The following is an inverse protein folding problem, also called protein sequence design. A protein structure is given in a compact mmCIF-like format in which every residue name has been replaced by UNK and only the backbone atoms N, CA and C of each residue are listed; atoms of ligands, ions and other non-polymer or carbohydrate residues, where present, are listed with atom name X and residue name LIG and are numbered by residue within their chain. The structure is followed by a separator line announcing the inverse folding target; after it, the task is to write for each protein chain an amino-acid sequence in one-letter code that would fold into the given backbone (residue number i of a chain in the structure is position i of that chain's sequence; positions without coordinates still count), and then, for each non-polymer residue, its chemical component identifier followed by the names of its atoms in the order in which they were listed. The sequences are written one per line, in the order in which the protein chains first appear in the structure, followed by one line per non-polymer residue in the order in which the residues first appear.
data_IF_537079052186
#
_entry.id   IF_537079052186
#
_cell.length_a   1.000
_cell.length_b   1.000
_cell.length_c   1.000
_cell.angle_alpha   90.00
_cell.angle_beta   90.00
_cell.angle_gamma   90.00
#
_symmetry.space_group_name_H-M   'P 1'
#
loop_
_entity.id
_entity.type
_entity.pdbx_description
1 polymer ?
#
# COMPACT_ATOMS: atom_id res chain seq x y z
N UNK A 1 -42.80 6.67 47.09
CA UNK A 1 -42.65 6.68 45.45
C UNK A 1 -41.64 6.98 45.35
N UNK A 2 -40.36 6.52 45.10
CA UNK A 2 -38.95 7.26 44.95
C UNK A 2 -38.09 6.08 44.99
N UNK A 3 -38.15 4.77 44.23
CA UNK A 3 -37.14 4.23 44.25
C UNK A 3 -37.31 3.34 42.71
N UNK A 4 -38.16 3.65 41.80
CA UNK A 4 -38.51 3.32 40.37
C UNK A 4 -37.68 4.21 39.69
N UNK A 5 -37.38 5.64 39.82
CA UNK A 5 -36.60 6.77 38.68
C UNK A 5 -35.05 6.31 38.55
N UNK A 6 -34.20 5.75 39.86
CA UNK A 6 -32.68 5.74 39.77
C UNK A 6 -32.65 4.12 38.79
N UNK A 7 -33.98 3.38 38.47
CA UNK A 7 -33.36 2.12 38.23
C UNK A 7 -33.48 2.29 36.65
N UNK A 8 -34.18 3.58 36.10
CA UNK A 8 -34.74 3.55 34.70
C UNK A 8 -33.62 4.75 34.33
N UNK A 9 -33.25 5.58 35.07
CA UNK A 9 -31.87 6.55 34.25
C UNK A 9 -30.73 5.62 34.28
N UNK A 10 -30.15 4.49 34.83
CA UNK A 10 -29.08 3.63 34.98
C UNK A 10 -29.32 2.81 33.79
N UNK A 11 -30.35 2.12 33.56
CA UNK A 11 -30.93 1.41 32.26
C UNK A 11 -30.70 2.25 30.98
N UNK A 12 -31.05 3.63 31.12
CA UNK A 12 -30.89 4.41 29.78
C UNK A 12 -29.68 5.02 29.67
N UNK A 13 -28.85 5.17 30.59
CA UNK A 13 -27.52 5.90 30.21
C UNK A 13 -26.83 4.90 29.90
N UNK A 14 -27.11 3.24 30.22
CA UNK A 14 -26.36 2.27 30.00
C UNK A 14 -26.77 1.72 28.21
N UNK A 15 -27.77 2.15 28.17
CA UNK A 15 -28.32 2.24 26.66
C UNK A 15 -27.82 2.84 25.52
N UNK A 16 -27.95 4.31 26.10
CA UNK A 16 -26.94 5.35 25.29
C UNK A 16 -25.57 5.28 25.43
N UNK A 17 -24.59 4.75 25.98
CA UNK A 17 -23.85 4.00 26.19
C UNK A 17 -23.52 2.77 25.47
N UNK A 18 -24.29 1.75 25.01
CA UNK A 18 -24.50 1.11 24.14
C UNK A 18 -24.93 1.08 22.78
N UNK A 19 -25.31 2.55 22.99
CA UNK A 19 -25.82 3.06 20.99
C UNK A 19 -24.99 4.04 20.84
N UNK A 20 -24.18 4.41 21.33
CA UNK A 20 -22.89 5.32 21.45
C UNK A 20 -21.82 4.54 21.04
N UNK A 21 -21.76 3.09 21.51
CA UNK A 21 -21.19 2.36 20.91
C UNK A 21 -20.57 1.48 19.41
N UNK A 22 -22.33 1.38 18.96
CA UNK A 22 -22.83 0.90 17.88
C UNK A 22 -22.56 2.09 16.59
N UNK A 23 -22.89 2.87 16.60
CA UNK A 23 -22.48 3.99 16.26
C UNK A 23 -21.00 4.48 16.04
N UNK A 24 -20.13 4.28 16.87
CA UNK A 24 -18.84 4.91 16.48
C UNK A 24 -17.45 4.48 16.57
N UNK A 25 -17.70 3.16 16.24
CA UNK A 25 -16.57 2.27 15.65
C UNK A 25 -16.28 1.59 14.06
N UNK A 26 -16.89 2.83 13.23
CA UNK A 26 -16.69 2.86 12.13
C UNK A 26 -15.09 2.61 11.62
N UNK A 27 -14.77 1.70 11.01
CA UNK A 27 -13.40 1.15 9.91
C UNK A 27 -13.46 2.32 9.02
N UNK A 28 -12.45 2.30 8.76
CA UNK A 28 -12.40 3.39 7.23
C UNK A 28 -12.09 2.35 5.84
N UNK A 29 -13.59 2.21 5.38
CA UNK A 29 -13.90 0.85 4.15
C UNK A 29 -12.40 0.36 3.40
N UNK A 30 -12.00 1.25 2.61
CA UNK A 30 -10.81 0.90 1.92
C UNK A 30 -9.51 0.25 2.39
N UNK A 31 -9.66 1.13 3.73
CA UNK A 31 -8.46 -0.03 4.48
C UNK A 31 -8.93 -1.17 4.64
N UNK A 32 -9.86 -1.06 5.52
CA UNK A 32 -10.21 -2.71 5.66
C UNK A 32 -10.13 -3.51 4.91
N UNK A 33 -10.95 -3.88 3.21
CA UNK A 33 -10.59 -4.47 2.21
C UNK A 33 -8.82 -4.50 2.23
N UNK A 34 -7.85 -3.41 2.13
CA UNK A 34 -6.97 -3.14 1.81
C UNK A 34 -5.87 -4.16 2.88
N UNK A 35 -5.97 -4.05 4.41
CA UNK A 35 -5.55 -4.42 5.46
C UNK A 35 -6.06 -6.32 5.42
N UNK A 36 -7.15 -6.63 5.26
CA UNK A 36 -7.98 -8.03 4.97
C UNK A 36 -7.08 -8.68 4.24
N UNK A 37 -6.40 -7.95 3.26
CA UNK A 37 -6.01 -8.96 2.06
C UNK A 37 -4.60 -8.75 2.45
N UNK A 38 -3.57 -8.10 2.87
CA UNK A 38 -2.29 -7.77 3.62
C UNK A 38 -2.60 -8.75 4.20
N UNK A 39 -3.45 -9.05 5.51
CA UNK A 39 -2.82 -9.71 6.40
C UNK A 39 -3.13 -11.36 5.64
N UNK A 40 -4.07 -11.97 5.26
CA UNK A 40 -4.41 -12.74 4.43
C UNK A 40 -2.60 -13.23 3.75
N UNK A 41 -2.24 -12.41 3.05
CA UNK A 41 -0.76 -12.65 2.25
C UNK A 41 -0.47 -12.70 3.16
N UNK A 42 0.58 -12.27 4.43
CA UNK A 42 1.03 -12.70 5.64
C UNK A 42 0.52 -14.24 6.14
N UNK A 43 -0.75 -14.13 6.69
CA UNK A 43 -0.67 -15.44 6.69
C UNK A 43 -0.60 -16.73 5.74
N UNK A 44 -0.87 -16.24 4.46
CA UNK A 44 -0.40 -17.28 3.33
C UNK A 44 1.15 -17.66 3.68
N UNK A 45 2.00 -16.63 3.61
CA UNK A 45 3.40 -16.59 3.73
C UNK A 45 3.88 -17.55 5.07
N UNK A 46 3.66 -16.78 5.98
CA UNK A 46 4.05 -17.91 7.43
C UNK A 46 3.51 -19.76 7.38
N UNK A 47 2.06 -19.60 6.34
CA UNK A 47 1.73 -21.15 6.95
C UNK A 47 2.69 -21.99 5.63
N UNK A 48 3.23 -21.10 4.51
CA UNK A 48 4.17 -21.45 3.30
C UNK A 48 5.33 -21.95 3.97
N UNK A 49 5.80 -20.93 4.89
CA UNK A 49 7.03 -21.24 5.84
C UNK A 49 7.01 -22.48 6.76
N UNK A 50 5.67 -22.62 7.29
CA UNK A 50 5.46 -23.71 8.15
C UNK A 50 5.39 -25.53 7.44
N UNK A 51 4.78 -25.35 5.92
CA UNK A 51 4.70 -26.43 5.35
C UNK A 51 5.94 -26.76 4.66
N UNK A 52 6.80 -25.88 4.31
CA UNK A 52 8.25 -25.82 3.89
C UNK A 52 9.07 -26.36 4.80
N UNK A 53 8.93 -26.42 6.45
CA UNK A 53 9.58 -26.69 7.07
C UNK A 53 9.41 -28.72 7.21
N UNK A 54 8.55 -28.80 7.02
CA UNK A 54 7.99 -30.30 6.93
C UNK A 54 7.79 -31.04 8.07
N UNK A 55 8.27 -30.77 9.42
CA UNK A 55 8.09 -30.81 10.74
C UNK A 55 6.79 -30.84 11.79
N UNK A 56 5.60 -31.18 10.89
CA UNK A 56 4.57 -31.05 11.59
C UNK A 56 4.46 -31.82 12.34
N UNK A 57 3.93 -31.37 13.62
CA UNK A 57 3.33 -32.47 15.26
C UNK A 57 2.30 -33.25 14.48
N UNK A 58 1.85 -34.59 15.04
CA UNK A 58 1.11 -35.77 14.89
C UNK A 58 -0.54 -35.07 15.24
N UNK A 59 -0.08 -33.93 16.35
CA UNK A 59 -1.61 -33.27 16.63
C UNK A 59 -1.25 -31.78 17.59
N UNK A 60 -2.11 -30.91 16.30
CA UNK A 60 -1.62 -29.64 17.14
C UNK A 60 -3.03 -28.49 16.69
N UNK A 61 -2.57 -27.48 17.03
CA UNK A 61 -3.65 -26.29 16.88
C UNK A 61 -3.52 -24.91 15.89
N UNK A 62 -4.14 -25.05 15.44
CA UNK A 62 -3.38 -23.88 14.54
C UNK A 62 -4.42 -22.63 14.71
N UNK A 63 -3.37 -21.26 15.67
CA UNK A 63 -4.01 -19.75 15.61
C UNK A 63 -3.33 -18.59 14.26
N UNK A 64 -4.26 -18.22 13.56
CA UNK A 64 -4.04 -17.01 13.31
C UNK A 64 -4.15 -15.45 13.97
N UNK A 65 -2.81 -14.97 14.35
CA UNK A 65 -3.04 -13.77 14.48
C UNK A 65 -3.49 -12.68 13.97
N UNK A 66 -4.03 -11.77 14.43
CA UNK A 66 -4.51 -10.55 14.03
C UNK A 66 -3.26 -9.31 13.79
N UNK A 67 -3.07 -8.83 12.22
CA UNK A 67 -2.07 -8.42 11.87
C UNK A 67 -2.04 -6.90 12.47
N UNK A 68 -3.74 -6.44 12.46
CA UNK A 68 -4.30 -4.89 12.56
C UNK A 68 -5.06 -5.13 13.74
N UNK A 69 -5.09 -3.81 14.05
CA UNK A 69 -5.60 -3.18 15.37
C UNK A 69 -6.20 -1.94 14.72
N UNK A 70 -7.99 -1.55 14.84
CA UNK A 70 -8.23 -1.12 14.66
C UNK A 70 -8.73 0.54 15.27
N UNK A 71 -7.60 1.65 15.49
CA UNK A 71 -8.16 2.30 16.83
C UNK A 71 -7.85 3.58 16.22
N UNK A 72 -8.77 4.84 16.75
CA UNK A 72 -8.23 6.42 16.73
C UNK A 72 -6.95 6.66 16.59
N UNK A 73 -6.76 7.19 15.41
CA UNK A 73 -5.11 7.88 15.61
C UNK A 73 -5.03 8.64 16.70
N UNK A 74 -3.74 8.76 17.25
CA UNK A 74 -3.48 9.95 18.43
C UNK A 74 -2.60 10.92 17.85
N UNK A 75 -2.48 10.76 16.19
CA UNK A 75 -1.66 11.89 15.70
C UNK A 75 -2.70 12.10 14.77
N UNK A 76 -2.68 13.71 13.46
CA UNK A 76 -3.57 14.43 12.97
C UNK A 76 -3.27 13.60 11.96
N UNK A 77 -3.87 13.20 11.38
CA UNK A 77 -4.02 12.21 10.07
C UNK A 77 -4.62 12.47 8.86
N UNK A 78 -5.29 14.11 9.07
CA UNK A 78 -5.76 15.17 8.48
C UNK A 78 -7.53 14.70 8.04
N UNK A 79 -8.07 14.76 6.85
CA UNK A 79 -9.59 14.39 6.68
C UNK A 79 -10.05 12.69 6.38
N UNK A 80 -8.48 12.16 6.60
CA UNK A 80 -9.08 10.42 6.47
C UNK A 80 -9.51 10.02 7.42
N UNK A 81 -9.54 10.23 8.79
CA UNK A 81 -10.15 9.76 9.69
C UNK A 81 -11.43 10.27 10.11
N UNK A 82 -12.16 11.06 9.02
CA UNK A 82 -13.32 11.25 9.10
C UNK A 82 -14.23 11.00 8.43
N UNK A 83 -15.29 10.49 8.72
CA UNK A 83 -16.36 10.41 7.65
C UNK A 83 -16.64 11.27 6.96
N UNK A 84 -16.84 10.84 5.63
CA UNK A 84 -17.60 11.67 4.66
C UNK A 84 -19.14 12.00 4.92
N UNK A 85 -19.45 13.35 4.79
CA UNK A 85 -20.44 13.92 5.55
C UNK A 85 -20.80 14.18 7.04
N UNK A 86 -20.33 13.26 7.53
CA UNK A 86 -20.63 13.51 9.58
C UNK A 86 -19.45 13.93 9.98
N UNK A 87 -18.16 14.01 9.76
CA UNK A 87 -17.02 14.13 9.87
C UNK A 87 -16.30 13.40 11.49
N UNK A 88 -17.45 12.82 11.60
CA UNK A 88 -16.61 11.12 12.58
C UNK A 88 -15.47 10.33 12.20
N UNK A 89 -14.87 10.83 13.72
CA UNK A 89 -14.15 10.11 13.59
C UNK A 89 -14.12 8.48 13.46
N UNK A 90 -13.11 7.95 12.30
CA UNK A 90 -12.89 6.75 12.15
C UNK A 90 -12.17 5.96 13.01
N UNK A 91 -12.32 4.54 12.44
CA UNK A 91 -10.76 4.04 13.22
C UNK A 91 -10.00 3.73 12.01
N UNK A 92 -8.37 3.92 12.28
CA UNK A 92 -7.78 3.17 11.42
C UNK A 92 -6.96 2.13 11.96
N UNK A 93 -6.14 1.32 10.79
CA UNK A 93 -5.45 0.44 11.28
C UNK A 93 -3.99 0.62 11.81
N UNK A 94 -4.05 -0.02 12.85
CA UNK A 94 -2.33 0.38 13.63
C UNK A 94 -1.86 -0.99 13.75
N UNK A 95 -0.66 -1.30 12.91
CA UNK A 95 -0.08 -2.78 12.54
C UNK A 95 0.37 -3.23 14.13
N UNK A 96 0.15 -4.32 13.84
CA UNK A 96 0.80 -5.60 15.55
C UNK A 96 1.75 -6.06 14.83
N UNK A 97 2.73 -5.94 15.78
CA UNK A 97 3.79 -6.52 15.53
C UNK A 97 3.73 -7.63 16.49
N UNK A 98 4.31 -9.19 16.10
CA UNK A 98 4.38 -10.31 17.13
C UNK A 98 5.88 -11.16 17.29
N UNK A 99 5.91 -11.06 18.08
CA UNK A 99 7.32 -11.80 18.96
C UNK A 99 7.50 -13.54 18.05
N UNK A 100 6.39 -13.52 17.36
CA UNK A 100 6.36 -15.45 16.73
C UNK A 100 5.86 -14.76 15.36
N UNK A 101 5.62 -15.74 14.19
CA UNK A 101 4.76 -15.72 13.29
C UNK A 101 3.39 -15.84 13.66
N UNK A 102 2.81 -15.02 12.13
CA UNK A 102 1.60 -14.51 12.36
C UNK A 102 0.60 -15.85 11.83
N UNK A 103 1.03 -17.18 11.65
CA UNK A 103 0.38 -18.05 12.05
C UNK A 103 1.02 -19.25 13.17
N UNK A 104 0.86 -19.70 14.46
CA UNK A 104 1.11 -20.02 15.40
C UNK A 104 0.68 -21.48 15.33
N UNK A 105 1.50 -23.01 15.76
CA UNK A 105 1.13 -24.31 15.92
C UNK A 105 1.05 -24.46 17.03
N UNK A 106 0.37 -24.96 17.92
CA UNK A 106 0.40 -25.20 18.91
C UNK A 106 0.18 -26.68 19.62
N UNK A 107 1.13 -26.92 19.79
CA UNK A 107 1.66 -28.28 20.69
C UNK A 107 1.04 -28.83 22.18
N UNK A 108 1.71 -27.70 22.55
CA UNK A 108 1.99 -27.63 23.98
C UNK A 108 0.55 -27.02 24.83
N UNK A 109 0.26 -27.12 26.07
CA UNK A 109 -1.06 -26.68 26.90
C UNK A 109 -1.22 -25.35 26.35
N UNK A 110 0.25 -24.72 26.99
CA UNK A 110 0.15 -23.14 26.71
C UNK A 110 1.38 -21.91 26.05
N UNK A 111 0.63 -21.75 24.98
CA UNK A 111 1.90 -20.91 24.46
C UNK A 111 1.68 -19.59 24.70
N UNK A 112 3.15 -18.62 25.45
CA UNK A 112 3.05 -17.36 25.63
C UNK A 112 3.38 -16.63 24.19
N UNK A 113 2.70 -15.73 24.23
CA UNK A 113 3.36 -14.61 22.79
C UNK A 113 3.50 -12.83 23.17
N UNK A 114 3.58 -12.15 22.82
CA UNK A 114 4.30 -11.05 23.02
C UNK A 114 3.71 -10.08 21.53
N UNK A 115 2.64 -9.07 21.90
CA UNK A 115 3.05 -7.78 20.79
C UNK A 115 2.99 -6.76 20.94
N UNK A 116 3.35 -5.97 19.92
CA UNK A 116 3.72 -4.74 19.96
C UNK A 116 2.70 -4.22 18.98
N UNK A 117 2.06 -2.76 19.23
CA UNK A 117 1.25 -2.25 18.91
C UNK A 117 2.08 -0.83 18.02
N UNK A 118 2.43 -0.47 17.06
CA UNK A 118 3.26 0.73 16.91
C UNK A 118 2.35 1.51 15.14
N UNK A 119 2.59 3.09 15.35
CA UNK A 119 1.58 3.86 14.39
C UNK A 119 0.50 4.55 14.14
N UNK A 120 0.53 5.61 14.09
CA UNK A 120 -0.49 6.77 13.98
C UNK A 120 -0.69 7.12 15.26
N UNK A 121 0.91 6.99 16.16
CA UNK A 121 0.98 8.11 17.30
C UNK A 121 0.69 6.48 18.66
N UNK A 122 0.48 5.64 18.49
CA UNK A 122 0.39 4.57 19.51
C UNK A 122 1.83 3.38 19.65
N UNK A 123 2.00 3.21 20.48
CA UNK A 123 3.25 2.60 20.70
C UNK A 123 3.15 1.89 22.45
N UNK A 124 2.30 0.79 22.41
CA UNK A 124 1.91 -0.10 23.06
C UNK A 124 3.01 -1.40 23.22
N UNK A 125 2.64 -2.26 24.06
CA UNK A 125 3.05 -3.61 23.62
C UNK A 125 2.31 -4.35 25.15
N UNK A 126 2.26 -5.72 24.65
CA UNK A 126 1.25 -6.37 25.51
C UNK A 126 1.80 -7.94 25.33
N UNK A 127 1.53 -8.67 26.68
CA UNK A 127 1.22 -10.19 26.12
C UNK A 127 0.01 -10.90 26.41
N UNK A 128 0.28 -12.06 25.53
CA UNK A 128 -1.08 -12.89 25.69
C UNK A 128 -0.53 -14.17 25.95
N UNK A 129 -1.93 -15.19 25.70
CA UNK A 129 -0.96 -16.52 25.62
C UNK A 129 -2.57 -17.33 25.05
N UNK A 130 -1.51 -18.39 23.93
CA UNK A 130 -2.43 -19.63 23.46
C UNK A 130 -2.54 -20.70 24.01
N UNK A 131 -4.27 -20.89 24.51
CA UNK A 131 -4.21 -22.20 25.14
C UNK A 131 -5.11 -23.63 25.09
N UNK A 132 -4.34 -24.41 24.21
CA UNK A 132 -4.66 -25.66 23.81
C UNK A 132 -5.93 -26.24 24.55
N UNK A 133 -7.69 -26.31 24.08
CA UNK A 133 -8.14 -26.78 25.11
C UNK A 133 -8.76 -27.89 24.35
N UNK A 134 -9.39 -29.71 24.79
CA UNK A 134 -10.48 -30.31 24.02
C UNK A 134 -11.77 -30.13 24.11
N UNK A 135 -12.12 -29.88 22.82
CA UNK A 135 -13.75 -29.38 22.26
C UNK A 135 -13.71 -28.15 21.75
N UNK A 136 -12.10 -27.54 21.74
CA UNK A 136 -12.15 -26.47 20.49
C UNK A 136 -12.04 -26.94 19.24
N UNK A 137 -12.74 -25.66 18.33
CA UNK A 137 -11.92 -25.67 17.21
C UNK A 137 -10.27 -25.68 16.88
N UNK A 138 -10.08 -26.56 15.96
CA UNK A 138 -8.86 -26.64 15.66
C UNK A 138 -7.64 -25.71 15.23
N UNK A 139 -8.65 -24.63 14.41
CA UNK A 139 -7.91 -24.07 14.10
C UNK A 139 -9.08 -22.29 14.54
N UNK A 140 -8.18 -21.59 15.10
CA UNK A 140 -8.78 -20.21 15.27
C UNK A 140 -8.15 -19.11 14.90
N UNK A 141 -9.25 -18.67 14.40
CA UNK A 141 -8.36 -16.63 13.77
C UNK A 141 -9.00 -15.65 14.44
N UNK A 142 -8.22 -15.30 15.14
CA UNK A 142 -8.23 -13.86 16.01
C UNK A 142 -8.48 -12.75 15.56
N UNK A 143 -9.74 -12.10 15.46
CA UNK A 143 -9.84 -11.18 14.97
C UNK A 143 -9.48 -9.52 15.76
N UNK A 144 -8.89 -9.68 17.31
CA UNK A 144 -8.56 -8.16 18.27
C UNK A 144 -7.69 -8.71 18.89
N UNK A 145 -6.81 -7.85 19.25
CA UNK A 145 -5.76 -8.46 20.08
C UNK A 145 -5.79 -8.96 21.46
N UNK A 146 -5.34 -10.21 21.50
CA UNK A 146 -5.61 -11.18 22.82
C UNK A 146 -4.88 -11.08 23.85
N UNK A 147 -5.24 -11.11 25.17
CA UNK A 147 -4.71 -10.58 26.39
C UNK A 147 -4.65 -11.72 27.30
N UNK A 148 -4.01 -11.53 28.25
CA UNK A 148 -3.54 -12.25 29.44
C UNK A 148 -5.60 -12.95 30.37
N UNK A 149 -5.83 -11.68 30.27
CA UNK A 149 -7.08 -12.25 31.22
C UNK A 149 -7.66 -12.46 29.89
N UNK A 150 -8.05 -12.15 28.67
CA UNK A 150 -8.89 -13.60 27.68
C UNK A 150 -7.93 -13.95 26.70
N UNK A 151 -7.47 -15.12 27.37
CA UNK A 151 -6.60 -15.84 26.49
C UNK A 151 -7.48 -16.82 25.35
N UNK A 152 -6.74 -17.00 23.88
CA UNK A 152 -7.06 -17.85 22.77
C UNK A 152 -6.88 -18.69 23.03
N UNK A 153 -8.49 -19.97 22.82
CA UNK A 153 -8.54 -20.99 23.08
C UNK A 153 -8.48 -21.60 21.64
N UNK A 154 -7.56 -23.03 21.67
CA UNK A 154 -7.80 -23.74 20.29
C UNK A 154 -7.73 -24.99 20.27
N UNK A 155 -8.47 -26.19 19.87
CA UNK A 155 -8.60 -27.37 19.54
C UNK A 155 -7.20 -27.90 19.24
N UNK A 156 -7.00 -29.42 19.04
CA UNK A 156 -6.09 -29.93 18.87
C UNK A 156 -6.66 -30.91 16.96
N UNK A 157 -5.78 -30.22 15.88
CA UNK A 157 -6.57 -31.32 14.74
C UNK A 157 -5.45 -32.57 14.55
N UNK A 158 -5.59 -33.40 13.86
CA UNK A 158 -4.80 -34.31 13.32
C UNK A 158 -3.56 -33.42 11.87
N UNK A 159 -2.38 -33.73 12.02
CA UNK A 159 -1.26 -33.64 10.63
C UNK A 159 -2.08 -33.56 9.63
N UNK A 160 -3.08 -34.22 9.05
CA UNK A 160 -3.86 -34.32 7.63
C UNK A 160 -4.58 -32.93 7.55
N UNK A 161 -5.15 -32.56 8.80
CA UNK A 161 -6.40 -32.08 8.75
C UNK A 161 -5.44 -30.61 8.78
N UNK A 162 -4.50 -30.14 9.91
CA UNK A 162 -3.47 -29.22 10.05
C UNK A 162 -2.83 -28.98 8.36
N UNK A 163 -2.15 -29.89 7.88
CA UNK A 163 -1.75 -29.58 6.52
C UNK A 163 -2.95 -28.78 5.21
N UNK A 164 -4.31 -29.46 5.02
CA UNK A 164 -5.14 -29.19 4.75
C UNK A 164 -5.38 -27.57 4.74
N UNK A 165 -5.66 -27.16 6.25
CA UNK A 165 -5.83 -25.76 6.47
C UNK A 165 -4.64 -24.63 6.07
N UNK A 166 -3.54 -25.14 6.35
CA UNK A 166 -2.05 -24.42 6.07
C UNK A 166 -2.07 -24.23 4.82
N UNK A 167 -2.43 -25.38 3.77
CA UNK A 167 -2.68 -25.53 2.37
C UNK A 167 -3.34 -23.94 1.94
N UNK A 168 -4.83 -24.40 2.85
CA UNK A 168 -5.85 -23.32 2.44
C UNK A 168 -5.27 -22.06 2.60
N UNK A 169 -4.70 -21.35 3.92
CA UNK A 169 -4.07 -20.05 3.82
C UNK A 169 -3.13 -19.22 2.78
N UNK A 170 -2.42 -20.80 2.78
CA UNK A 170 -1.28 -20.40 1.53
C UNK A 170 -2.38 -20.25 -0.19
N UNK A 171 -3.08 -21.23 -0.48
CA UNK A 171 -3.58 -20.39 -1.50
C UNK A 171 -4.72 -18.77 -1.12
N UNK A 172 -5.23 -19.11 -0.12
CA UNK A 172 -5.83 -17.54 0.33
C UNK A 172 -5.25 -16.29 0.39
N UNK A 173 -4.21 -16.55 0.49
CA UNK A 173 -2.98 -16.01 0.78
C UNK A 173 -2.28 -15.50 -1.04
N UNK A 174 -1.93 -16.31 -1.67
CA UNK A 174 -1.82 -16.06 -2.72
C UNK A 174 -2.79 -15.70 -3.93
N UNK A 175 -3.96 -15.95 -3.84
CA UNK A 175 -5.51 -15.40 -4.18
C UNK A 175 -5.16 -13.82 -3.75
N UNK A 176 -5.19 -12.97 -2.27
CA UNK A 176 -4.98 -12.22 -2.10
C UNK A 176 -4.06 -10.84 -2.42
N UNK A 177 -3.19 -11.69 -3.17
CA UNK A 177 -1.99 -11.13 -3.65
C UNK A 177 -2.44 -10.42 -4.80
N UNK A 178 -3.04 -11.50 -5.91
CA UNK A 178 -3.44 -10.81 -6.75
C UNK A 178 -4.68 -10.01 -6.83
N UNK A 179 -5.55 -10.49 -5.85
CA UNK A 179 -6.54 -9.27 -5.27
C UNK A 179 -5.87 -8.22 -5.11
N UNK A 180 -4.74 -7.86 -4.58
CA UNK A 180 -4.69 -6.47 -4.16
C UNK A 180 -3.74 -5.80 -5.75
N UNK A 181 -3.12 -6.63 -6.23
CA UNK A 181 -2.61 -6.25 -7.15
C UNK A 181 -3.65 -5.60 -7.96
N UNK A 182 -4.98 -6.04 -8.45
CA UNK A 182 -6.18 -5.83 -9.05
C UNK A 182 -6.69 -4.96 -9.12
N UNK A 183 -6.95 -4.39 -7.39
CA UNK A 183 -7.02 -3.41 -7.22
C UNK A 183 -6.60 -2.25 -7.04
N UNK A 184 -5.18 -2.46 -7.15
CA UNK A 184 -4.12 -1.33 -7.44
C UNK A 184 -4.07 -0.28 -8.91
N UNK A 185 -4.66 -1.41 -9.55
CA UNK A 185 -4.59 -1.11 -11.10
C UNK A 185 -5.48 0.40 -11.59
N UNK A 186 -6.71 0.62 -11.29
CA UNK A 186 -7.32 1.75 -11.62
C UNK A 186 -6.65 2.93 -10.81
N UNK A 187 -5.89 2.55 -9.45
CA UNK A 187 -5.09 3.88 -8.86
C UNK A 187 -3.91 3.99 -9.51
N UNK A 188 -3.12 3.02 -9.95
CA UNK A 188 -2.03 3.13 -10.50
C UNK A 188 -1.95 3.97 -11.72
N UNK A 189 -2.73 3.67 -12.68
CA UNK A 189 -3.12 4.26 -14.02
C UNK A 189 -3.09 5.99 -13.78
N UNK A 190 -4.31 6.23 -13.06
CA UNK A 190 -4.84 7.63 -12.90
C UNK A 190 -3.40 8.16 -11.69
N UNK A 191 -2.38 7.54 -11.13
CA UNK A 191 -1.12 7.92 -10.76
C UNK A 191 0.09 8.48 -11.26
N UNK A 192 0.03 7.51 -12.89
CA UNK A 192 1.09 7.60 -14.05
C UNK A 192 0.64 8.46 -14.88
N UNK A 193 -1.05 9.28 -14.68
CA UNK A 193 -1.28 10.13 -15.57
C UNK A 193 -1.13 10.93 -14.78
N UNK A 194 -1.28 11.20 -13.53
CA UNK A 194 -1.61 12.56 -12.92
C UNK A 194 0.43 12.65 -13.11
N UNK A 195 1.39 11.89 -12.59
CA UNK A 195 2.80 11.84 -12.79
C UNK A 195 3.10 12.35 -13.87
N UNK A 196 2.68 11.79 -14.70
CA UNK A 196 2.78 12.12 -16.74
C UNK A 196 2.57 13.80 -16.46
N UNK A 197 1.48 14.56 -16.35
CA UNK A 197 1.04 15.58 -16.14
C UNK A 197 2.13 16.72 -15.38
N UNK A 198 2.56 16.18 -14.33
CA UNK A 198 3.48 16.82 -13.37
C UNK A 198 4.93 16.92 -14.27
N UNK A 199 5.51 16.30 -14.95
CA UNK A 199 6.83 15.65 -15.36
C UNK A 199 6.34 16.99 -16.94
N UNK A 200 5.13 16.73 -17.91
CA UNK A 200 5.13 17.58 -18.74
C UNK A 200 4.90 18.87 -18.19
N UNK A 201 4.30 19.41 -17.12
CA UNK A 201 4.89 20.80 -16.88
C UNK A 201 6.26 21.18 -16.15
N UNK A 202 6.73 20.46 -15.33
CA UNK A 202 8.04 20.60 -15.00
C UNK A 202 9.52 20.80 -16.43
N UNK A 203 9.36 20.31 -17.08
CA UNK A 203 9.61 20.32 -18.39
C UNK A 203 9.38 21.36 -18.99
N UNK A 204 7.77 21.32 -19.63
CA UNK A 204 7.54 22.96 -19.84
C UNK A 204 8.07 23.85 -19.29
N UNK A 205 8.14 24.41 -18.61
CA UNK A 205 8.78 25.21 -17.43
C UNK A 205 10.29 25.97 -18.19
N UNK A 206 10.55 24.73 -18.30
CA UNK A 206 12.35 24.89 -19.02
C UNK A 206 12.50 25.49 -20.41
N UNK A 207 11.59 24.53 -21.23
CA UNK A 207 11.52 24.85 -22.70
C UNK A 207 10.70 26.05 -23.09
N UNK A 208 9.66 26.18 -22.43
CA UNK A 208 8.79 27.69 -22.53
C UNK A 208 7.22 27.12 -23.23
N UNK A 209 7.43 25.39 -23.40
CA UNK A 209 5.97 25.05 -23.92
C UNK A 209 5.79 24.03 -23.12
N UNK A 210 4.74 23.84 -22.33
CA UNK A 210 3.66 22.47 -22.02
C UNK A 210 2.95 21.71 -22.89
N UNK A 211 3.84 20.72 -23.49
CA UNK A 211 3.28 19.76 -24.28
C UNK A 211 3.08 18.12 -23.91
N UNK A 212 2.42 17.47 -24.54
CA UNK A 212 2.88 16.00 -23.70
C UNK A 212 3.65 15.27 -23.99
N UNK A 213 4.34 14.67 -23.43
CA UNK A 213 5.73 13.98 -23.33
C UNK A 213 5.74 12.93 -23.81
N UNK A 214 4.72 11.79 -23.80
CA UNK A 214 3.98 10.59 -24.27
C UNK A 214 3.11 10.61 -24.39
N UNK A 215 2.25 9.91 -25.44
CA UNK A 215 1.34 9.72 -26.19
C UNK A 215 0.36 8.31 -24.95
N UNK A 216 -0.63 8.30 -24.98
CA UNK A 216 -1.43 7.13 -24.47
C UNK A 216 -1.15 5.87 -24.59
N UNK A 217 -0.88 5.45 -25.31
CA UNK A 217 0.10 4.33 -25.88
C UNK A 217 1.31 4.41 -24.94
N UNK A 218 2.35 5.06 -24.54
CA UNK A 218 3.31 5.20 -24.22
C UNK A 218 3.09 5.28 -22.79
N UNK A 219 2.22 5.98 -21.91
CA UNK A 219 1.42 5.80 -20.60
C UNK A 219 0.86 4.12 -20.16
N UNK A 220 0.24 3.88 -20.80
CA UNK A 220 -0.03 2.45 -20.88
C UNK A 220 0.64 1.54 -20.49
N UNK A 221 1.87 1.27 -21.91
CA UNK A 221 2.85 0.99 -21.32
C UNK A 221 4.14 1.10 -20.25
N UNK A 222 4.04 1.65 -19.59
CA UNK A 222 4.51 2.74 -18.24
C UNK A 222 3.71 2.01 -17.32
N UNK A 223 2.65 1.45 -17.56
CA UNK A 223 1.27 0.37 -16.27
C UNK A 223 1.89 -0.01 -16.17
N UNK A 224 1.51 -1.62 -17.35
CA UNK A 224 1.61 -2.40 -17.61
C UNK A 224 3.69 -2.90 -17.29
N UNK A 225 5.03 -2.13 -17.64
CA UNK A 225 5.65 -2.42 -16.71
C UNK A 225 5.81 -2.52 -15.16
N UNK A 226 5.02 -1.43 -15.12
CA UNK A 226 4.93 -1.13 -13.32
C UNK A 226 4.16 -2.43 -12.54
N UNK A 227 3.06 -2.59 -13.20
CA UNK A 227 2.44 -3.89 -12.63
C UNK A 227 2.80 -5.34 -12.52
N UNK A 228 3.79 -6.26 -14.13
CA UNK A 228 4.09 -7.06 -14.50
C UNK A 228 5.62 -7.05 -14.62
N UNK A 229 6.54 -5.59 -15.03
CA UNK A 229 7.29 -5.83 -15.14
C UNK A 229 7.78 -5.63 -16.11
N UNK A 230 9.27 -5.14 -16.67
CA UNK A 230 9.69 -4.87 -17.97
C UNK A 230 9.81 -6.11 -19.02
N UNK A 231 9.76 -5.95 -19.99
CA UNK A 231 9.90 -7.12 -21.21
C UNK A 231 11.62 -6.92 -21.20
N UNK A 232 12.30 -7.79 -21.71
CA UNK A 232 13.50 -8.18 -21.79
C UNK A 232 14.27 -7.92 -22.88
N UNK A 233 13.09 -8.74 -23.81
CA UNK A 233 12.96 -8.44 -25.93
C UNK A 233 11.33 -7.98 -25.71
N UNK A 234 11.28 -6.87 -26.47
CA UNK A 234 10.14 -6.51 -27.34
C UNK A 234 9.23 -7.07 -28.07
N UNK A 235 10.10 -8.07 -28.67
CA UNK A 235 9.91 -9.31 -29.81
C UNK A 235 9.16 -10.44 -29.29
N UNK A 236 10.24 -10.68 -28.34
CA UNK A 236 9.64 -12.18 -28.37
C UNK A 236 8.72 -12.21 -26.80
N UNK A 237 8.27 -10.85 -26.14
CA UNK A 237 7.27 -10.55 -25.11
C UNK A 237 7.77 -10.98 -23.53
N UNK A 238 9.53 -11.33 -24.01
CA UNK A 238 9.81 -12.15 -22.25
C UNK A 238 9.81 -11.12 -21.93
N UNK A 239 9.65 -11.40 -20.09
CA UNK A 239 9.74 -10.52 -18.97
C UNK A 239 11.56 -10.75 -18.59
N UNK A 240 11.66 -9.78 -17.67
CA UNK A 240 13.19 -10.02 -17.01
C UNK A 240 12.77 -10.70 -16.33
N UNK A 241 13.26 -12.04 -16.10
CA UNK A 241 13.45 -12.82 -15.07
C UNK A 241 14.12 -12.86 -13.78
N UNK A 242 13.23 -12.61 -12.82
CA UNK A 242 13.92 -12.63 -11.05
C UNK A 242 14.29 -10.53 -10.62
N UNK A 243 13.28 -10.35 -11.09
CA UNK A 243 13.21 -9.34 -11.14
C UNK A 243 11.77 -8.57 -10.85
N UNK A 244 10.86 -8.56 -9.34
CA UNK A 244 9.97 -8.00 -8.95
C UNK A 244 9.46 -6.83 -9.98
N UNK A 245 8.30 -6.63 -10.80
CA UNK A 245 7.81 -5.45 -10.59
C UNK A 245 7.57 -4.40 -9.58
N UNK A 246 7.49 -2.83 -10.22
CA UNK A 246 7.00 -1.60 -9.15
C UNK A 246 5.97 -2.28 -7.94
N UNK A 247 5.04 -2.99 -8.31
CA UNK A 247 3.93 -3.32 -7.81
C UNK A 247 3.99 -4.45 -6.75
N UNK A 248 4.77 -5.46 -7.31
CA UNK A 248 5.10 -6.65 -6.59
C UNK A 248 5.64 -5.90 -5.67
N UNK A 249 6.68 -5.40 -5.72
CA UNK A 249 7.81 -4.83 -4.57
C UNK A 249 7.41 -3.92 -3.70
N UNK A 250 6.32 -3.29 -4.05
CA UNK A 250 5.16 -2.82 -3.27
C UNK A 250 4.44 -3.18 -2.17
N UNK A 251 3.56 -4.57 -2.85
CA UNK A 251 3.05 -5.40 -1.64
C UNK A 251 4.01 -5.85 -0.62
N UNK A 252 5.56 -6.54 -1.03
CA UNK A 252 6.03 -7.14 -0.35
C UNK A 252 7.09 -6.19 0.72
N UNK A 253 6.87 -4.55 0.15
CA UNK A 253 7.19 -3.44 1.50
C UNK A 253 6.15 -3.23 2.36
N UNK A 254 5.17 -3.32 1.66
CA UNK A 254 4.08 -3.10 2.67
C UNK A 254 3.67 -4.64 3.37
N UNK A 255 4.18 -5.92 3.50
CA UNK A 255 4.39 -6.97 4.63
C UNK A 255 5.38 -6.64 5.68
N UNK A 256 6.58 -5.68 5.66
CA UNK A 256 7.35 -5.18 6.92
C UNK A 256 6.70 -4.22 8.00
N UNK A 257 7.15 -5.09 8.91
CA UNK A 257 6.26 -4.51 9.92
C UNK A 257 6.43 -3.06 10.35
N UNK A 258 7.43 -2.35 9.92
CA UNK A 258 7.85 -0.85 10.10
C UNK A 258 7.55 -0.28 9.17
N UNK A 259 6.69 -0.23 7.88
CA UNK A 259 6.26 0.36 6.83
C UNK A 259 5.58 1.24 7.20
N UNK A 260 4.57 0.91 8.14
CA UNK A 260 3.40 1.83 8.56
C UNK A 260 3.29 2.91 9.50
N UNK A 261 4.35 3.09 10.46
CA UNK A 261 4.45 3.97 11.26
C UNK A 261 4.10 5.32 11.53
N UNK A 262 4.61 5.76 10.32
CA UNK A 262 4.04 7.67 9.97
C UNK A 262 2.70 7.96 9.28
N UNK A 263 2.24 6.47 8.36
CA UNK A 263 1.21 6.93 7.14
C UNK A 263 0.38 6.13 7.08
N UNK A 264 -0.62 5.66 6.72
CA UNK A 264 -1.73 4.96 6.89
C UNK A 264 -0.82 4.30 5.20
N UNK A 265 -1.81 2.53 5.21
CA UNK A 265 -1.18 2.05 4.13
C UNK A 265 -1.70 2.54 3.06
N UNK A 266 -3.16 3.64 2.28
CA UNK A 266 -3.11 3.96 0.84
C UNK A 266 -2.18 5.57 1.21
N UNK A 267 -1.96 6.09 2.24
CA UNK A 267 -0.99 7.13 1.71
C UNK A 267 0.33 6.67 0.93
N UNK A 268 0.80 5.71 1.66
CA UNK A 268 2.22 5.11 1.71
C UNK A 268 2.41 4.40 0.08
N UNK A 269 1.43 3.67 0.03
CA UNK A 269 1.19 3.02 -1.87
C UNK A 269 0.96 3.80 -2.40
N UNK A 270 0.49 5.17 -2.59
CA UNK A 270 0.37 6.67 -2.94
C UNK A 270 1.38 6.83 -3.53
N UNK A 271 2.19 7.14 -2.73
CA UNK A 271 3.30 7.92 -2.22
C UNK A 271 4.54 6.98 -3.26
N UNK A 272 4.44 5.63 -3.12
CA UNK A 272 5.60 5.07 -3.75
C UNK A 272 5.24 4.94 -5.26
N UNK A 273 3.93 4.72 -5.68
CA UNK A 273 3.42 4.46 -7.08
C UNK A 273 3.66 5.88 -7.84
N UNK A 274 3.43 6.65 -6.94
CA UNK A 274 3.41 8.18 -7.53
C UNK A 274 5.28 8.43 -7.54
N UNK A 275 6.26 7.51 -6.80
CA UNK A 275 7.38 8.12 -7.23
C UNK A 275 7.91 7.10 -8.02
N UNK A 276 7.88 6.03 -8.17
CA UNK A 276 8.09 5.28 -9.53
C UNK A 276 7.50 5.55 -10.67
N UNK A 277 6.38 5.90 -11.08
CA UNK A 277 6.02 6.70 -11.90
C UNK A 277 6.55 7.61 -12.64
N UNK A 278 6.70 8.68 -11.90
CA UNK A 278 7.56 9.61 -12.45
C UNK A 278 9.12 8.95 -12.94
N UNK A 279 9.65 7.95 -11.91
CA UNK A 279 10.87 7.07 -12.30
C UNK A 279 10.89 6.65 -13.97
N UNK A 280 9.85 5.91 -13.84
CA UNK A 280 9.58 4.96 -15.31
C UNK A 280 9.59 6.27 -16.20
N UNK A 281 8.63 7.42 -15.85
CA UNK A 281 8.61 8.38 -17.32
C UNK A 281 9.66 9.22 -17.12
N UNK A 282 10.23 9.13 -16.70
CA UNK A 282 11.92 10.08 -17.21
C UNK A 282 12.84 9.15 -17.31
N UNK A 283 12.89 7.83 -17.13
CA UNK A 283 13.25 6.89 -18.00
C UNK A 283 13.31 6.77 -19.42
N UNK A 284 11.75 6.82 -19.62
CA UNK A 284 11.57 6.29 -20.85
C UNK A 284 11.98 7.58 -21.99
N UNK A 285 11.75 8.75 -21.37
CA UNK A 285 12.05 10.15 -22.24
C UNK A 285 13.61 10.18 -21.68
N UNK A 286 14.34 9.16 -21.13
CA UNK A 286 15.90 9.28 -21.32
C UNK A 286 16.33 10.32 -20.52
N UNK A 287 15.65 10.92 -19.98
CA UNK A 287 15.36 12.39 -18.68
C UNK A 287 16.42 11.58 -17.46
N UNK A 288 17.92 12.19 -16.75
CA UNK A 288 18.42 11.76 -15.66
C UNK A 288 17.62 11.97 -14.43
N UNK A 289 17.81 11.19 -13.64
CA UNK A 289 16.87 11.16 -12.27
C UNK A 289 17.18 13.01 -11.79
N UNK A 290 18.39 13.55 -11.47
CA UNK A 290 18.51 14.72 -11.45
C UNK A 290 18.45 15.99 -12.63
N UNK A 291 17.08 15.32 -13.37
CA UNK A 291 17.55 16.22 -14.72
C UNK A 291 16.41 17.64 -14.19
N UNK A 292 15.54 17.86 -12.62
CA UNK A 292 14.77 18.36 -12.30
C UNK A 292 15.47 19.74 -11.57
N UNK A 293 16.45 18.96 -10.93
CA UNK A 293 17.58 20.14 -10.20
C UNK A 293 18.09 21.25 -11.41
N UNK A 294 18.66 19.73 -12.23
CA UNK A 294 19.88 20.59 -13.30
C UNK A 294 18.79 21.87 -14.51
N UNK A 295 17.67 21.88 -14.31
CA UNK A 295 16.26 22.59 -15.14
C UNK A 295 15.96 24.22 -13.98
N UNK A 296 16.28 23.56 -12.75
CA UNK A 296 16.25 24.40 -11.33
C UNK A 296 16.97 25.80 -11.79
N UNK A 297 18.87 25.26 -11.90
CA UNK A 297 19.38 25.91 -11.77
C UNK A 297 19.85 26.68 -13.36
N UNK A 298 19.11 26.32 -14.47
CA UNK A 298 19.45 26.49 -15.42
C UNK A 298 18.31 27.81 -15.71
N UNK A 299 17.29 27.72 -15.11
CA UNK A 299 16.36 28.81 -14.96
C UNK A 299 16.49 29.99 -14.39
N UNK A 300 17.53 29.61 -13.49
CA UNK A 300 18.26 30.70 -12.45
C UNK A 300 19.37 31.79 -13.26
N UNK A 301 19.98 30.71 -14.21
CA UNK A 301 20.80 31.31 -15.36
C UNK A 301 20.57 31.45 -16.73
N UNK A 302 19.62 32.17 -17.11
CA UNK A 302 18.74 32.31 -18.73
C UNK A 302 20.03 32.76 -19.52
N UNK A 303 20.70 32.03 -20.50
CA UNK A 303 20.98 32.55 -21.74
C UNK A 303 22.78 31.34 -20.99
N UNK A 304 22.71 31.25 -19.94
CA UNK A 304 24.24 30.49 -19.77
C UNK A 304 24.53 29.41 -20.79
N UNK A 305 25.80 28.62 -20.97
CA UNK A 305 26.38 27.96 -21.69
C UNK A 305 25.98 26.49 -20.81
N UNK A 306 25.92 25.27 -21.80
CA UNK A 306 25.97 23.96 -20.68
C UNK A 306 27.20 23.71 -19.59
N UNK A 307 28.54 24.41 -20.20
CA UNK A 307 29.23 24.07 -19.03
C UNK A 307 29.06 25.01 -17.97
N UNK A 308 28.87 26.21 -18.24
CA UNK A 308 28.24 27.26 -16.71
C UNK A 308 27.48 26.38 -15.91
N UNK A 309 26.01 26.20 -16.56
CA UNK A 309 25.27 25.16 -16.03
C UNK A 309 25.52 24.61 -14.91
N UNK A 310 26.77 23.75 -15.30
CA UNK A 310 27.03 22.48 -14.53
C UNK A 310 28.26 22.99 -13.49
N UNK A 311 29.08 24.12 -13.99
CA UNK A 311 29.80 24.50 -12.62
C UNK A 311 28.66 25.39 -11.45
N UNK A 312 28.27 25.76 -12.11
CA UNK A 312 26.99 26.58 -10.99
C UNK A 312 25.98 25.21 -10.25
N UNK A 313 25.66 23.93 -10.90
CA UNK A 313 25.51 23.05 -10.43
C UNK A 313 25.97 22.30 -9.33
N UNK A 314 27.40 22.18 -9.53
CA UNK A 314 28.56 21.77 -8.67
C UNK A 314 28.69 22.65 -7.63
N UNK A 315 29.02 23.80 -7.82
CA UNK A 315 28.91 24.75 -6.50
C UNK A 315 27.94 24.08 -5.40
N UNK A 316 26.52 24.51 -5.99
CA UNK A 316 25.15 23.93 -5.36
C UNK A 316 24.90 22.33 -4.59
N UNK A 317 25.48 21.52 -5.62
CA UNK A 317 25.33 20.36 -5.24
C UNK A 317 26.55 19.19 -5.59
N UNK A 318 27.70 19.64 -4.42
CA UNK A 318 29.07 19.01 -4.90
C UNK A 318 29.51 17.92 -5.18
N UNK A 319 28.22 17.23 -3.98
CA UNK A 319 28.23 15.45 -4.32
C UNK A 319 27.86 14.40 -5.57
N UNK A 320 26.72 15.51 -6.50
CA UNK A 320 26.54 14.56 -6.91
C UNK A 320 27.05 14.36 -8.48
N UNK A 321 28.47 15.03 -8.43
CA UNK A 321 29.29 15.06 -9.72
C UNK A 321 28.83 15.06 -10.75
N UNK A 322 27.83 16.06 -11.15
CA UNK A 322 27.39 16.45 -12.83
C UNK A 322 28.08 16.29 -14.06
N UNK A 323 28.25 15.39 -14.66
CA UNK A 323 28.67 15.29 -16.17
C UNK A 323 28.29 16.24 -17.32
N UNK A 324 29.01 16.55 -18.06
CA UNK A 324 28.31 17.32 -19.19
C UNK A 324 27.21 16.65 -20.17
N UNK A 325 27.82 15.44 -20.63
CA UNK A 325 26.48 14.61 -20.96
C UNK A 325 25.16 14.72 -20.11
N UNK A 326 24.95 14.29 -18.97
CA UNK A 326 23.98 14.24 -18.01
C UNK A 326 23.15 15.32 -18.57
N UNK A 327 23.98 16.79 -18.00
CA UNK A 327 23.58 18.00 -18.07
C UNK A 327 22.70 18.13 -19.62
N UNK A 328 23.27 17.88 -20.54
CA UNK A 328 22.98 18.14 -21.95
C UNK A 328 21.43 17.10 -22.27
N UNK A 329 21.20 15.33 -21.79
CA UNK A 329 20.18 14.88 -21.95
C UNK A 329 19.19 15.65 -20.90
N UNK A 330 19.67 16.27 -19.47
CA UNK A 330 18.67 16.90 -19.08
C UNK A 330 18.08 18.18 -19.11
N UNK A 331 18.21 18.77 -20.42
CA UNK A 331 18.36 20.10 -21.18
C UNK A 331 17.93 20.03 -22.36
N UNK A 332 18.18 18.66 -22.95
CA UNK A 332 17.43 18.14 -24.14
C UNK A 332 16.24 17.13 -24.28
N UNK A 333 15.99 17.10 -23.17
CA UNK A 333 14.88 16.16 -23.10
C UNK A 333 13.59 17.27 -23.84
N UNK A 334 12.93 15.98 -25.04
CA UNK A 334 12.09 16.06 -25.69
C UNK A 334 10.69 15.42 -25.68
N UNK A 335 9.86 15.72 -26.53
CA UNK A 335 8.35 14.78 -25.95
C UNK A 335 8.83 13.04 -27.35
N UNK A 336 8.14 12.49 -27.14
CA UNK A 336 8.33 11.09 -28.39
C UNK A 336 7.79 11.32 -29.39
N UNK A 337 8.62 10.93 -30.36
CA UNK A 337 7.75 10.65 -31.95
C UNK A 337 6.49 10.65 -31.88
N UNK A 338 5.78 9.66 -31.26
CA UNK A 338 4.29 9.38 -30.86
C UNK A 338 3.39 10.48 -30.21
N UNK A 339 4.09 10.81 -29.13
CA UNK A 339 3.62 11.89 -28.45
C UNK A 339 3.11 13.26 -29.31
N UNK A 340 4.44 13.96 -30.69
CA UNK A 340 4.44 14.68 -31.33
C UNK A 340 3.39 14.52 -32.86
N UNK A 341 2.91 12.91 -32.84
CA UNK A 341 1.92 12.59 -33.64
C UNK A 341 0.99 13.12 -33.43
N UNK A 342 0.80 12.59 -31.91
CA UNK A 342 -1.27 13.21 -31.56
C UNK A 342 -1.50 14.73 -32.36
N UNK A 343 -0.65 15.58 -31.79
CA UNK A 343 -0.63 17.21 -32.32
C UNK A 343 -0.90 17.78 -33.62
N UNK A 344 -1.14 16.53 -34.62
CA UNK A 344 -1.05 16.61 -36.07
C UNK A 344 -2.29 16.34 -36.77
N UNK A 345 -3.28 16.69 -35.63
CA UNK A 345 -4.61 16.48 -35.90
C UNK A 345 -5.32 18.08 -36.28
N UNK A 346 -5.20 18.51 -37.33
CA UNK A 346 -6.08 19.65 -37.48
C UNK A 346 -7.36 19.64 -38.03
N UNK A 347 -8.43 20.10 -37.25
CA UNK A 347 -9.88 19.77 -37.47
C UNK A 347 -10.58 18.72 -38.10
N UNK A 348 -11.16 17.56 -36.98
CA UNK A 348 -12.56 17.85 -37.08
C UNK A 348 -12.99 17.15 -35.57
N UNK A 349 -13.94 17.79 -34.70
CA UNK A 349 -15.06 17.28 -34.32
C UNK A 349 -15.51 18.15 -33.53
N UNK A 350 -16.29 19.03 -34.00
CA UNK A 350 -17.54 19.57 -33.60
C UNK A 350 -18.29 18.95 -33.66
N UNK A 351 -18.99 18.38 -32.32
CA UNK A 351 -20.10 17.12 -32.02
C UNK A 351 -20.28 17.08 -30.75
N UNK A 352 -20.80 18.05 -30.04
CA UNK A 352 -21.55 17.57 -28.70
C UNK A 352 -22.52 16.50 -28.79
N UNK A 353 -22.23 15.49 -27.59
CA UNK A 353 -23.71 15.12 -27.11
C UNK A 353 -23.04 13.85 -26.37
N UNK A 354 -23.71 13.97 -24.92
CA UNK A 354 -24.27 13.21 -23.99
C UNK A 354 -23.00 11.77 -23.70
N UNK A 355 -22.52 12.20 -21.90
CA UNK A 355 -23.00 11.35 -21.11
C UNK A 355 -22.86 11.52 -19.54
N UNK A 356 -24.34 11.86 -19.24
CA UNK A 356 -24.29 11.74 -17.88
C UNK A 356 -24.84 10.37 -17.65
N UNK A 357 -24.10 10.21 -16.20
CA UNK A 357 -25.16 9.70 -15.38
C UNK A 357 -23.69 8.29 -15.08
N UNK A 358 -23.36 7.67 -14.24
CA UNK A 358 -23.49 6.78 -13.13
C UNK A 358 -21.93 7.23 -12.20
N UNK A 359 -22.78 7.40 -10.74
CA UNK A 359 -22.14 7.53 -9.51
C UNK A 359 -23.72 5.91 -8.80
N UNK A 360 -22.59 4.92 -8.66
CA UNK A 360 -23.59 4.34 -7.76
C UNK A 360 -23.41 2.50 -7.58
N UNK A 361 -22.46 2.16 -6.69
CA UNK A 361 -22.67 1.11 -6.06
C UNK A 361 -21.61 0.87 -5.22
#
# INVERSE_FOLDING_TARGET
MSLNLASETAVALVVDAARSVEGCNRKHPSLEVLCARLERIMHGLAAKAILKAGDLPERAGIVTLPIWSWEHPLIDVGRKDKAHGTGERMLMPVRNGWDTPTVVLITEETVPVSYRVRGMGHATAGQSKLVRRLGEAPVTAVTTLPSLAEPVFVGSGITARNIAHLKALVKAGEAAHWEVLTDLEPKLRSTVFQAHSFVCYEIGLSTGIVEPMLDELGLEQIVDAMMYGELKDEEAGEREKGKLSAMFRLIELCLEEDCFLKVDPLKYMTKHMRRDAETQIRRRLGDPHIGPKIREIARRHPRAEIADIVEAYREVYPKDRLSLPRARAALSVSPSASARSTLLIPDNFTGSTIFEGSQAA
#
